data_IF_630200007642
#
_entry.id   IF_630200007642
#
_cell.length_a   1.000
_cell.length_b   1.000
_cell.length_c   1.000
_cell.angle_alpha   90.00
_cell.angle_beta   90.00
_cell.angle_gamma   90.00
#
_symmetry.space_group_name_H-M   'P 1'
#
loop_
_entity.id
_entity.type
_entity.pdbx_description
1 polymer ?
#
# COMPACT_ATOMS: atom_id res chain seq x y z
N UNK A 1 -3.11 0.20 -7.94
CA UNK A 1 -2.18 0.32 -8.61
C UNK A 1 -1.88 2.04 -8.31
N UNK A 2 -0.96 2.55 -7.36
CA UNK A 2 -0.54 3.64 -7.20
C UNK A 2 0.57 4.50 -9.00
N UNK A 3 -0.01 5.39 -9.05
CA UNK A 3 0.83 6.17 -9.94
C UNK A 3 1.78 6.20 -10.45
N UNK A 4 2.87 6.28 -9.12
CA UNK A 4 4.29 5.95 -9.13
C UNK A 4 4.93 4.53 -9.17
N UNK A 5 4.08 3.89 -9.63
CA UNK A 5 4.25 2.12 -9.76
C UNK A 5 4.53 2.16 -11.42
N UNK A 6 5.97 0.86 -10.67
CA UNK A 6 6.16 0.57 -12.30
C UNK A 6 6.44 -0.71 -12.24
N UNK A 7 6.19 -1.68 -13.13
CA UNK A 7 6.25 -3.03 -13.27
C UNK A 7 7.95 -3.42 -13.47
N UNK A 8 8.72 -4.68 -13.09
CA UNK A 8 10.47 -4.84 -12.93
C UNK A 8 10.37 -5.91 -13.12
N UNK A 9 9.10 -7.05 -13.37
CA UNK A 9 9.54 -8.34 -13.52
C UNK A 9 8.62 -8.72 -14.44
N UNK A 10 8.64 -9.68 -15.82
CA UNK A 10 7.62 -10.39 -16.74
C UNK A 10 6.94 -11.28 -15.11
N UNK A 11 5.62 -11.58 -15.97
CA UNK A 11 4.69 -12.67 -15.45
C UNK A 11 3.66 -12.14 -14.11
N UNK A 12 4.07 -11.29 -13.67
CA UNK A 12 3.47 -10.66 -12.43
C UNK A 12 1.58 -10.54 -12.47
N UNK A 13 1.62 -10.80 -14.02
CA UNK A 13 -0.04 -10.44 -13.66
C UNK A 13 -0.52 -12.13 -13.52
N UNK A 14 -0.33 -13.60 -14.07
CA UNK A 14 -0.10 -14.55 -13.76
C UNK A 14 0.49 -14.83 -12.28
N UNK A 15 1.40 -14.39 -11.32
CA UNK A 15 1.82 -14.87 -10.09
C UNK A 15 0.60 -13.71 -9.28
N UNK A 16 0.08 -12.19 -9.58
CA UNK A 16 -1.17 -12.40 -8.42
C UNK A 16 -2.07 -13.18 -8.58
N UNK A 17 -2.37 -13.81 -10.44
CA UNK A 17 -3.50 -14.67 -10.10
C UNK A 17 -3.52 -15.74 -9.46
N UNK A 18 -2.24 -16.31 -9.55
CA UNK A 18 -2.00 -17.78 -9.28
C UNK A 18 -2.43 -17.66 -7.55
N UNK A 19 -1.76 -16.42 -6.92
CA UNK A 19 -1.63 -16.55 -5.68
C UNK A 19 -3.16 -15.98 -4.80
N UNK A 20 -4.14 -15.33 -5.73
CA UNK A 20 -5.17 -14.85 -5.76
C UNK A 20 -6.38 -16.22 -5.99
N UNK A 21 -5.77 -17.17 -6.45
CA UNK A 21 -6.35 -18.46 -6.80
C UNK A 21 -6.58 -19.56 -5.30
N UNK A 22 -5.74 -19.11 -4.82
CA UNK A 22 -6.00 -19.98 -3.45
C UNK A 22 -6.78 -19.68 -2.14
N UNK A 23 -7.34 -20.95 -1.84
CA UNK A 23 -8.37 -20.64 -0.88
C UNK A 23 -8.31 -19.52 0.19
N UNK A 24 -9.55 -19.23 0.17
CA UNK A 24 -9.66 -18.27 1.08
C UNK A 24 -9.00 -16.72 1.44
N UNK A 25 -8.19 -16.36 -0.10
CA UNK A 25 -7.42 -15.25 -0.22
C UNK A 25 -8.45 -14.16 -0.72
N UNK A 26 -7.91 -12.89 -0.34
CA UNK A 26 -9.03 -12.06 -0.71
C UNK A 26 -8.28 -10.65 -0.89
N UNK A 27 -6.89 -10.86 -0.89
CA UNK A 27 -6.27 -9.72 -1.39
C UNK A 27 -4.80 -10.06 -1.77
N UNK A 28 -4.15 -10.05 -2.88
CA UNK A 28 -2.25 -9.77 -3.04
C UNK A 28 -1.93 -8.59 -3.49
N UNK A 29 -0.96 -8.58 -2.94
CA UNK A 29 0.08 -7.49 -2.95
C UNK A 29 1.31 -7.72 -2.77
N UNK A 30 2.38 -6.59 -3.34
CA UNK A 30 4.02 -6.46 -3.18
C UNK A 30 4.48 -6.82 -1.49
N UNK A 31 4.31 -6.20 -0.57
CA UNK A 31 4.99 -5.88 0.74
C UNK A 31 3.74 -6.08 1.67
N UNK A 32 3.85 -7.12 2.53
CA UNK A 32 2.99 -7.07 3.93
C UNK A 32 4.30 -6.40 4.55
N UNK A 33 3.91 -4.93 5.57
CA UNK A 33 4.06 -4.26 6.45
C UNK A 33 4.63 -5.32 7.98
N UNK A 34 5.78 -6.11 7.68
CA UNK A 34 6.39 -6.98 8.56
C UNK A 34 6.67 -5.85 9.94
N UNK A 35 7.11 -4.15 10.03
CA UNK A 35 7.08 -3.73 11.29
C UNK A 35 6.10 -4.05 11.98
N UNK A 36 4.80 -3.60 11.30
CA UNK A 36 3.62 -3.59 12.02
C UNK A 36 3.14 -4.70 12.10
N UNK A 37 3.22 -5.90 12.10
CA UNK A 37 3.06 -7.28 12.58
C UNK A 37 3.27 -7.53 13.92
N UNK A 38 3.00 -6.26 14.48
CA UNK A 38 2.73 -6.28 16.32
C UNK A 38 1.61 -5.63 16.82
N UNK A 39 1.26 -6.01 17.88
CA UNK A 39 -0.06 -4.98 18.76
C UNK A 39 -0.11 -3.97 18.44
N UNK A 40 -1.41 -3.67 18.59
CA UNK A 40 -1.78 -2.09 18.68
C UNK A 40 -0.80 -0.81 19.76
N UNK A 41 -0.59 -1.75 21.11
CA UNK A 41 -0.02 -1.10 22.17
C UNK A 41 1.36 -0.92 21.66
N UNK A 42 2.15 -2.00 20.93
CA UNK A 42 3.75 -2.09 20.46
C UNK A 42 3.72 -1.13 19.47
N UNK A 43 2.75 -1.01 18.30
CA UNK A 43 2.89 -0.11 17.58
C UNK A 43 2.70 1.37 17.97
N UNK A 44 2.00 1.65 19.12
CA UNK A 44 1.63 3.09 19.55
C UNK A 44 3.29 3.46 20.55
N UNK A 45 3.56 2.90 21.14
CA UNK A 45 4.47 2.79 21.68
C UNK A 45 6.09 3.00 20.71
N UNK A 46 6.48 1.98 19.98
CA UNK A 46 7.25 2.12 18.76
C UNK A 46 7.14 3.94 17.96
N UNK A 47 5.80 4.39 18.15
CA UNK A 47 5.88 5.79 17.14
C UNK A 47 5.19 6.99 18.11
N UNK A 48 5.45 6.61 19.48
CA UNK A 48 5.39 7.75 20.35
C UNK A 48 5.80 9.29 20.04
N UNK A 49 7.16 9.29 19.86
CA UNK A 49 7.45 10.18 18.93
C UNK A 49 7.49 10.82 18.00
N UNK A 50 6.75 10.10 17.01
CA UNK A 50 6.78 10.49 15.53
C UNK A 50 5.21 11.51 15.59
N UNK A 51 5.84 12.72 14.92
CA UNK A 51 5.09 14.27 14.84
C UNK A 51 4.71 13.85 13.18
N UNK A 52 3.72 13.70 12.79
CA UNK A 52 3.00 13.79 11.19
C UNK A 52 1.81 14.71 11.08
N UNK A 53 2.29 15.89 11.02
CA UNK A 53 1.23 16.84 11.05
C UNK A 53 0.20 16.87 9.86
N UNK A 54 0.53 16.24 9.03
CA UNK A 54 -0.21 15.97 8.24
C UNK A 54 -0.63 14.84 7.78
N UNK A 55 -1.11 13.89 9.43
CA UNK A 55 -2.15 13.15 9.18
C UNK A 55 -3.08 13.50 9.76
N UNK A 56 -3.02 14.85 10.43
CA UNK A 56 -4.50 15.50 10.97
C UNK A 56 -4.41 15.41 12.75
N UNK A 57 -3.30 15.30 12.87
CA UNK A 57 -3.19 14.68 14.86
C UNK A 57 -4.45 15.32 14.88
N UNK A 58 -5.21 14.38 15.64
CA UNK A 58 -6.26 15.70 16.67
C UNK A 58 -5.54 16.57 17.36
N UNK A 59 -6.56 17.88 17.49
CA UNK A 59 -5.83 18.82 17.83
C UNK A 59 -5.49 18.93 19.13
N UNK A 60 -5.65 18.01 19.44
CA UNK A 60 -4.94 16.84 20.99
C UNK A 60 -3.93 16.95 20.93
N UNK A 61 -2.99 16.63 20.26
CA UNK A 61 -1.55 16.07 20.02
C UNK A 61 -1.16 14.38 20.10
N UNK A 62 -2.70 13.87 19.92
CA UNK A 62 -2.75 12.33 19.62
C UNK A 62 -2.04 11.68 19.26
N UNK A 63 -1.43 10.46 19.18
CA UNK A 63 -0.35 9.78 18.26
C UNK A 63 -1.68 8.99 17.19
N UNK A 64 -0.73 9.02 16.18
CA UNK A 64 -1.09 8.39 14.88
C UNK A 64 -1.89 7.16 14.90
N UNK A 65 -1.39 6.19 15.28
CA UNK A 65 -2.27 4.72 15.82
C UNK A 65 -3.61 5.19 16.48
N UNK A 66 -3.57 6.00 17.64
CA UNK A 66 -5.11 6.02 17.97
C UNK A 66 -6.38 6.77 17.03
N UNK A 67 -5.31 7.63 16.23
CA UNK A 67 -6.15 8.29 15.00
C UNK A 67 -6.74 7.15 13.96
N UNK A 68 -5.78 6.64 13.69
CA UNK A 68 -6.43 5.43 12.70
C UNK A 68 -7.29 4.34 13.51
N UNK A 69 -6.82 3.57 14.44
CA UNK A 69 -7.90 3.02 15.55
C UNK A 69 -9.64 3.85 15.32
N UNK A 70 -9.47 4.95 15.58
CA UNK A 70 -10.76 6.15 15.62
C UNK A 70 -11.53 5.68 14.55
N UNK A 71 -10.76 5.85 13.48
CA UNK A 71 -10.96 5.63 11.81
C UNK A 71 -11.43 4.80 11.53
N UNK A 72 -10.97 3.27 11.65
CA UNK A 72 -11.58 1.87 11.53
C UNK A 72 -12.59 1.95 12.20
N UNK A 73 -12.95 2.20 13.69
CA UNK A 73 -14.64 2.16 14.56
C UNK A 73 -15.46 2.93 13.19
N UNK A 74 -15.04 4.05 12.93
CA UNK A 74 -15.86 4.76 11.71
C UNK A 74 -16.74 4.46 11.05
N UNK A 75 -15.66 3.62 9.86
CA UNK A 75 -15.54 2.80 8.52
C UNK A 75 -16.28 1.23 9.17
N UNK A 76 -16.43 1.04 10.70
CA UNK A 76 -17.40 -0.05 10.76
C UNK A 76 -16.21 -1.39 10.59
N UNK A 77 -14.49 -1.19 10.45
CA UNK A 77 -13.82 -1.69 10.62
C UNK A 77 -12.92 -2.25 11.86
N UNK A 78 -12.98 -3.81 12.80
CA UNK A 78 -12.13 -3.74 13.67
C UNK A 78 -10.62 -4.01 13.56
N UNK A 79 -10.14 -3.25 14.08
CA UNK A 79 -9.00 -3.43 14.17
C UNK A 79 -7.98 -4.46 14.10
N UNK A 80 -8.80 -5.68 14.90
CA UNK A 80 -8.14 -6.92 15.34
C UNK A 80 -6.83 -6.71 16.20
N UNK A 81 -5.89 -7.98 16.66
CA UNK A 81 -5.02 -7.94 17.11
C UNK A 81 -3.74 -7.07 16.82
N UNK A 82 -3.46 -7.08 15.38
CA UNK A 82 -1.92 -6.38 14.77
C UNK A 82 -2.54 -4.80 13.62
N UNK A 83 -1.25 -4.35 13.69
CA UNK A 83 -1.74 -3.35 12.73
C UNK A 83 -0.82 -4.26 11.11
N UNK A 84 -0.56 -5.14 10.99
CA UNK A 84 0.17 -6.22 9.61
C UNK A 84 -1.23 -5.79 8.61
N UNK A 85 -0.47 -5.60 7.20
CA UNK A 85 -1.48 -4.86 6.06
C UNK A 85 -0.44 -4.94 4.97
N UNK A 86 -1.10 -5.03 3.92
CA UNK A 86 -0.22 -4.85 2.68
C UNK A 86 0.13 -3.23 2.84
N UNK A 87 0.80 -2.80 2.21
CA UNK A 87 1.49 -1.67 1.64
C UNK A 87 0.41 -1.40 0.56
N UNK A 88 -0.47 -0.14 0.30
CA UNK A 88 -1.25 0.14 -0.67
C UNK A 88 -0.18 0.54 -2.47
N UNK A 89 0.92 -0.18 -2.52
CA UNK A 89 1.67 -0.11 -3.91
C UNK A 89 0.67 -0.34 -5.27
N UNK A 90 0.66 -2.09 -4.84
CA UNK A 90 -0.14 -2.59 -5.98
C UNK A 90 -1.04 -4.07 -5.00
N UNK A 91 -2.39 -3.67 -5.63
CA UNK A 91 -3.18 -4.49 -4.72
C UNK A 91 -4.06 -5.32 -5.78
N UNK A 92 -4.41 -6.74 -5.81
CA UNK A 92 -5.25 -7.43 -6.62
C UNK A 92 -6.16 -8.10 -5.51
N UNK A 93 -7.59 -7.93 -5.62
CA UNK A 93 -8.83 -8.09 -5.33
C UNK A 93 -9.36 -8.87 -5.93
N UNK A 94 -9.97 -10.24 -5.57
CA UNK A 94 -11.20 -11.19 -6.38
C UNK A 94 -12.43 -9.83 -6.71
N UNK A 95 -13.27 -10.46 -7.09
CA UNK A 95 -14.34 -9.19 -7.32
C UNK A 95 -15.35 -9.57 -5.85
N UNK A 96 -15.55 -11.27 -5.47
CA UNK A 96 -16.46 -11.31 -4.52
C UNK A 96 -15.66 -10.74 -3.29
N UNK A 97 -14.12 -11.01 -3.29
CA UNK A 97 -13.52 -10.37 -2.10
C UNK A 97 -13.92 -8.53 -1.64
N UNK A 98 -14.04 -7.69 -2.66
CA UNK A 98 -14.22 -6.26 -3.09
C UNK A 98 -15.67 -6.05 -2.79
N UNK A 99 -16.81 -7.29 -3.69
CA UNK A 99 -18.00 -6.58 -2.80
C UNK A 99 -17.94 -7.21 -1.53
N UNK A 100 -17.67 -8.16 -0.74
CA UNK A 100 -17.81 -8.08 0.49
C UNK A 100 -17.19 -7.40 1.50
N UNK A 101 -16.18 -6.40 1.03
CA UNK A 101 -15.72 -5.64 1.61
C UNK A 101 -16.53 -4.27 1.60
N UNK A 102 -17.47 -4.17 0.52
CA UNK A 102 -18.22 -3.05 -0.07
C UNK A 102 -17.80 -1.82 -0.44
N UNK A 103 -16.88 -2.26 -1.17
CA UNK A 103 -16.14 -1.21 -1.76
C UNK A 103 -14.56 -0.76 -0.57
N UNK A 104 -13.95 0.44 -1.65
CA UNK A 104 -13.00 0.98 -0.12
C UNK A 104 -13.27 2.09 0.31
N UNK A 105 -12.21 2.14 1.16
CA UNK A 105 -12.38 3.03 2.20
C UNK A 105 -11.40 4.56 1.50
N UNK A 106 -11.68 5.55 1.44
CA UNK A 106 -11.44 6.49 0.80
C UNK A 106 -10.92 7.72 1.86
N UNK A 107 -9.81 7.86 1.99
CA UNK A 107 -9.55 8.88 3.09
C UNK A 107 -9.51 9.98 2.33
N UNK A 108 -9.83 11.02 3.14
CA UNK A 108 -9.76 12.85 2.81
C UNK A 108 -8.45 13.77 2.55
N UNK A 109 -7.55 13.10 3.19
CA UNK A 109 -6.45 13.58 4.04
C UNK A 109 -5.01 12.57 4.11
N UNK A 110 -4.06 13.21 4.18
CA UNK A 110 -2.72 11.83 4.32
C UNK A 110 -2.83 10.65 5.20
N UNK A 111 -3.29 11.17 6.70
CA UNK A 111 -3.58 10.29 7.62
C UNK A 111 -4.49 9.22 7.28
N UNK A 112 -5.74 9.94 6.87
CA UNK A 112 -7.09 9.13 6.52
C UNK A 112 -6.44 8.00 5.44
N UNK A 113 -5.18 8.26 4.20
CA UNK A 113 -5.37 7.30 3.45
C UNK A 113 -4.41 6.35 3.85
N UNK A 114 -3.47 6.58 4.90
CA UNK A 114 -2.46 5.76 5.56
C UNK A 114 -4.00 4.64 6.79
N UNK A 115 -4.96 5.29 7.03
CA UNK A 115 -5.64 4.60 7.27
C UNK A 115 -6.40 3.82 6.92
N UNK A 116 -7.21 3.97 5.30
CA UNK A 116 -7.99 3.48 4.78
C UNK A 116 -6.93 2.10 3.67
N UNK A 117 -5.71 2.20 3.96
CA UNK A 117 -4.27 1.31 3.41
C UNK A 117 -4.58 0.29 4.37
N UNK A 118 -4.53 0.62 5.65
CA UNK A 118 -4.92 -0.37 6.54
C UNK A 118 -5.73 -1.20 6.96
N UNK A 119 -6.83 -0.19 7.16
CA UNK A 119 -8.32 -0.53 6.88
C UNK A 119 -8.43 -1.83 6.36
N UNK A 120 -8.31 -1.52 4.88
CA UNK A 120 -8.16 -2.52 3.98
C UNK A 120 -7.94 -4.00 4.03
N UNK A 121 -6.95 -4.25 4.34
CA UNK A 121 -6.40 -5.52 5.10
C UNK A 121 -7.04 -5.90 6.32
N UNK A 122 -7.31 -5.00 7.15
CA UNK A 122 -8.24 -5.77 7.88
C UNK A 122 -9.58 -5.71 8.23
N UNK A 123 -10.21 -5.35 6.89
CA UNK A 123 -11.56 -5.86 6.95
C UNK A 123 -11.62 -7.12 6.06
N UNK A 124 -10.73 -7.26 5.19
CA UNK A 124 -10.73 -8.60 4.61
C UNK A 124 -10.27 -9.33 5.54
N UNK A 125 -9.36 -9.35 6.76
CA UNK A 125 -9.07 -10.23 7.67
C UNK A 125 -10.54 -10.54 8.33
N UNK A 126 -11.24 -9.70 9.09
CA UNK A 126 -12.41 -9.63 9.84
C UNK A 126 -13.20 -10.73 9.17
N UNK A 127 -13.52 -10.45 7.50
CA UNK A 127 -14.35 -11.36 6.52
C UNK A 127 -13.89 -12.61 7.00
N UNK A 128 -12.65 -13.22 7.04
CA UNK A 128 -12.43 -14.39 7.34
C UNK A 128 -11.46 -14.57 6.18
N UNK A 129 -11.08 -13.47 5.14
CA UNK A 129 -9.91 -13.84 4.25
C UNK A 129 -8.56 -13.51 4.51
N UNK A 130 -7.95 -14.24 3.47
CA UNK A 130 -6.13 -14.27 3.74
C UNK A 130 -5.92 -12.70 3.17
N UNK A 131 -4.62 -11.91 3.53
CA UNK A 131 -4.17 -11.07 3.17
C UNK A 131 -2.39 -11.78 2.79
N UNK A 132 -2.30 -11.76 1.13
CA UNK A 132 -1.26 -12.44 1.33
C UNK A 132 -0.13 -11.29 0.19
N UNK A 133 1.36 -11.79 0.01
CA UNK A 133 1.73 -11.28 -0.92
C UNK A 133 1.82 -12.52 -2.15
N UNK A 134 2.36 -11.87 -3.32
CA UNK A 134 2.88 -12.25 -4.32
C UNK A 134 4.07 -12.97 -4.58
N UNK A 135 5.01 -12.20 -3.92
CA UNK A 135 5.83 -12.47 -3.65
C UNK A 135 6.98 -12.81 -2.18
N UNK A 136 7.79 -13.74 -2.08
CA UNK A 136 8.33 -13.59 -0.17
C UNK A 136 9.39 -12.53 -0.37
N UNK A 137 9.91 -12.03 -1.31
CA UNK A 137 10.63 -10.97 -1.22
C UNK A 137 9.65 -9.84 -1.57
N UNK A 138 9.58 -8.79 -0.80
CA UNK A 138 8.91 -7.15 -1.06
C UNK A 138 8.96 -6.65 -2.18
N UNK A 139 8.19 -6.22 -2.86
CA UNK A 139 8.21 -5.42 -4.02
C UNK A 139 9.03 -6.22 -5.11
N UNK A 140 8.82 -7.40 -5.44
CA UNK A 140 9.33 -8.17 -6.54
C UNK A 140 8.93 -8.18 -7.68
N UNK A 141 7.81 -8.06 -8.34
CA UNK A 141 7.33 -7.51 -9.63
C UNK A 141 7.15 -6.50 -9.33
N UNK A 142 6.59 -5.44 -8.71
CA UNK A 142 5.71 -4.51 -9.06
C UNK A 142 6.51 -3.52 -8.01
N UNK A 143 7.10 -1.84 -8.49
CA UNK A 143 7.78 -1.40 -7.54
C UNK A 143 7.19 0.30 -7.58
N UNK A 144 7.53 0.90 -5.99
CA UNK A 144 7.13 2.09 -6.33
C UNK A 144 8.52 3.41 -6.25
N UNK A 145 8.41 4.68 -6.71
CA UNK A 145 9.44 5.43 -6.52
C UNK A 145 9.93 5.61 -5.61
N UNK A 146 9.12 5.92 -3.90
CA UNK A 146 9.50 5.63 -2.85
C UNK A 146 9.93 4.64 -2.01
N UNK A 147 9.90 3.53 -3.09
CA UNK A 147 10.19 2.19 -2.45
C UNK A 147 11.77 1.41 -3.01
N UNK A 148 12.32 2.31 -3.58
CA UNK A 148 13.62 1.79 -4.23
C UNK A 148 14.61 1.09 -3.34
N UNK A 149 14.69 0.37 -3.60
CA UNK A 149 16.39 -0.56 -3.32
C UNK A 149 17.39 -0.19 -4.62
N UNK A 150 18.74 -0.18 -4.07
CA UNK A 150 19.68 -0.28 -5.15
C UNK A 150 20.05 -1.94 -5.60
N UNK A 151 19.78 -2.66 -5.30
CA UNK A 151 19.99 -4.01 -5.59
C UNK A 151 18.77 -5.14 -4.81
N UNK A 152 18.17 -6.05 -5.38
CA UNK A 152 17.22 -6.83 -4.70
C UNK A 152 17.62 -7.36 -3.22
N UNK A 153 16.40 -7.41 -2.21
CA UNK A 153 17.28 -7.83 -0.59
C UNK A 153 18.04 -6.67 0.10
N UNK A 154 18.17 -5.35 -0.49
CA UNK A 154 18.64 -4.28 -0.35
C UNK A 154 17.74 -3.95 1.22
N UNK A 155 17.48 -2.83 1.81
CA UNK A 155 17.12 -1.93 2.73
C UNK A 155 16.42 -1.14 1.56
N UNK A 156 15.14 -0.81 1.90
CA UNK A 156 14.39 0.05 1.30
C UNK A 156 14.57 1.32 1.78
N UNK A 157 15.31 2.69 0.71
CA UNK A 157 15.33 4.00 1.59
C UNK A 157 14.33 4.59 0.89
N UNK A 158 13.58 5.14 2.21
CA UNK A 158 12.71 6.22 2.03
C UNK A 158 12.92 7.83 1.48
N UNK A 159 13.91 7.83 -0.05
CA UNK A 159 14.18 9.13 0.20
C UNK A 159 14.06 9.47 -1.10
N UNK A 160 12.54 9.59 -1.76
CA UNK A 160 12.26 10.31 -2.46
C UNK A 160 10.83 10.87 -2.26
N UNK A 161 11.09 11.58 -1.48
CA UNK A 161 9.46 12.89 -1.26
C UNK A 161 9.12 13.15 -2.84
N UNK A 162 9.58 13.94 -3.47
CA UNK A 162 9.35 13.57 -4.85
C UNK A 162 10.11 13.86 -6.57
N UNK A 163 9.92 13.05 -6.73
CA UNK A 163 10.48 12.33 -8.33
C UNK A 163 9.48 12.97 -9.28
N UNK A 164 9.92 14.32 -9.52
CA UNK A 164 9.02 14.94 -10.95
C UNK A 164 8.75 14.21 -12.09
N UNK A 165 7.60 13.88 -12.54
CA UNK A 165 7.65 13.19 -13.32
C UNK A 165 8.42 13.23 -14.93
N UNK A 166 9.17 14.50 -14.77
CA UNK A 166 9.88 15.19 -15.78
C UNK A 166 12.03 14.28 -15.53
N UNK A 167 11.79 14.14 -14.09
CA UNK A 167 12.67 13.34 -14.08
C UNK A 167 12.80 11.61 -14.06
N UNK A 168 11.29 11.25 -13.50
CA UNK A 168 11.21 9.62 -14.22
C UNK A 168 11.41 9.35 -15.32
N UNK A 169 10.49 10.20 -16.43
CA UNK A 169 10.84 10.59 -17.48
C UNK A 169 11.98 10.26 -18.13
N UNK A 170 13.00 11.13 -17.93
CA UNK A 170 14.33 11.47 -18.00
C UNK A 170 15.31 9.90 -17.74
N UNK A 171 14.90 9.11 -16.68
CA UNK A 171 15.71 8.10 -16.25
C UNK A 171 15.04 6.96 -17.27
N UNK A 172 13.95 7.10 -17.32
CA UNK A 172 13.07 5.52 -18.32
C UNK A 172 13.80 5.93 -19.83
N UNK A 173 14.00 7.27 -20.12
CA UNK A 173 14.49 7.72 -21.34
C UNK A 173 15.82 7.78 -21.63
N UNK A 174 16.83 7.51 -20.53
CA UNK A 174 18.01 7.95 -20.73
C UNK A 174 18.81 6.70 -20.87
N UNK A 175 17.74 5.06 -20.31
CA UNK A 175 18.00 4.03 -20.67
C UNK A 175 17.94 3.26 -21.65
N UNK A 176 18.45 3.53 -23.20
CA UNK A 176 18.26 3.33 -24.53
C UNK A 176 17.41 1.41 -24.59
N UNK A 177 16.07 1.77 -24.70
CA UNK A 177 15.35 -0.11 -24.78
C UNK A 177 13.92 0.01 -25.43
N UNK A 178 13.58 -0.45 -26.70
CA UNK A 178 12.64 0.25 -27.70
C UNK A 178 11.26 0.43 -26.75
N UNK A 179 10.83 1.80 -27.42
CA UNK A 179 9.67 2.36 -28.10
C UNK A 179 8.19 1.41 -27.48
N UNK A 180 7.46 1.99 -26.88
CA UNK A 180 6.31 2.94 -26.99
C UNK A 180 5.20 2.17 -27.10
N UNK A 181 4.73 1.63 -26.02
CA UNK A 181 3.09 1.24 -26.09
C UNK A 181 3.07 1.71 -24.41
N UNK A 182 3.61 1.85 -23.27
CA UNK A 182 3.20 2.45 -21.88
C UNK A 182 2.24 3.68 -21.50
N UNK A 183 2.36 4.89 -22.72
CA UNK A 183 2.18 5.95 -22.50
C UNK A 183 0.64 6.71 -22.29
N UNK A 184 -0.19 5.56 -22.25
CA UNK A 184 -1.67 6.25 -22.21
C UNK A 184 -2.70 6.16 -20.93
N UNK A 185 -2.05 5.95 -20.01
CA UNK A 185 -2.94 5.94 -18.45
C UNK A 185 -2.36 6.97 -17.65
N UNK A 186 -1.59 8.23 -18.39
CA UNK A 186 -1.59 8.96 -16.86
C UNK A 186 -2.11 10.06 -17.60
N UNK A 187 -3.01 10.40 -17.30
CA UNK A 187 -3.73 12.09 -17.11
C UNK A 187 -5.31 11.75 -16.95
N UNK A 188 -5.69 11.76 -15.64
CA UNK A 188 -6.88 12.23 -14.74
C UNK A 188 -7.41 12.32 -13.47
N UNK A 189 -6.58 12.66 -13.03
CA UNK A 189 -6.71 12.62 -11.06
C UNK A 189 -6.64 14.62 -10.53
N UNK A 190 -5.84 15.04 -11.29
CA UNK A 190 -5.90 16.45 -10.89
C UNK A 190 -5.98 17.86 -11.34
N UNK A 191 -7.72 17.93 -12.29
CA UNK A 191 -8.35 18.76 -12.27
C UNK A 191 -9.62 18.65 -11.96
N UNK A 192 -9.96 18.95 -10.72
CA UNK A 192 -10.80 19.51 -10.30
C UNK A 192 -11.22 19.80 -8.91
#
# INVERSE_FOLDING_TARGET
>A
MQDECYVVRNGWLAAYLRAAAAPGVGMVGESLNRMWDRSWPAIHDLLRNDRLPEHGSSPDGSNRVDFYCRQFREWGVEPGPTGRHLRSVAWFLPGAALERMNGFFVGRNYGECIAAEIAASRKLESLGLKVVQAAEEEFFYIRHLEYNQDYPGAPYSHDVKYVSYSSVKRMLEGRGGPRGWALRIIARAFHR
#
